data_IF_596618122452
#
_entry.id   IF_596618122452
#
_cell.length_a   1.000
_cell.length_b   1.000
_cell.length_c   1.000
_cell.angle_alpha   90.00
_cell.angle_beta   90.00
_cell.angle_gamma   90.00
#
_symmetry.space_group_name_H-M   'P 1'
#
loop_
_entity.id
_entity.type
_entity.pdbx_description
1 polymer ?
#
# COMPACT_ATOMS: atom_id res chain seq x y z
N UNK A 1 33.82 27.99 56.54
CA UNK A 1 35.19 27.96 56.56
C UNK A 1 35.91 26.60 56.66
N UNK A 2 37.33 27.11 56.22
CA UNK A 2 38.13 25.55 55.89
C UNK A 2 37.78 25.16 54.40
N UNK A 3 39.25 24.92 53.43
CA UNK A 3 40.68 25.55 53.49
C UNK A 3 40.97 25.36 51.91
N UNK A 4 41.47 26.20 51.23
CA UNK A 4 42.53 26.55 50.24
C UNK A 4 43.61 25.42 50.52
N UNK A 5 44.18 25.02 49.07
CA UNK A 5 45.59 24.98 48.54
C UNK A 5 45.14 23.61 46.88
N UNK A 6 45.50 24.54 46.17
CA UNK A 6 46.70 24.80 45.03
C UNK A 6 47.27 23.20 44.97
N UNK A 7 47.62 23.06 43.41
CA UNK A 7 48.52 22.31 43.01
C UNK A 7 48.75 22.97 41.24
N UNK A 8 49.37 23.01 40.62
CA UNK A 8 50.05 23.36 39.26
C UNK A 8 50.13 22.94 38.15
N UNK A 9 49.78 23.25 36.90
CA UNK A 9 49.78 21.98 36.17
C UNK A 9 50.17 20.97 35.27
N UNK A 10 49.94 19.79 35.13
CA UNK A 10 50.20 18.82 34.05
C UNK A 10 49.95 19.25 32.47
N UNK A 11 50.88 19.69 31.76
CA UNK A 11 50.81 19.73 30.07
C UNK A 11 50.63 18.30 29.97
N UNK A 12 49.73 17.57 29.36
CA UNK A 12 49.66 16.83 28.86
C UNK A 12 49.69 17.21 27.10
N UNK A 13 50.88 17.00 26.40
CA UNK A 13 50.40 17.00 25.07
C UNK A 13 50.00 15.71 24.49
N UNK A 14 49.00 15.84 24.10
CA UNK A 14 48.12 14.38 24.10
C UNK A 14 48.12 14.87 22.25
N UNK A 15 49.16 14.04 21.53
CA UNK A 15 49.76 14.22 20.03
C UNK A 15 48.15 13.62 19.57
N UNK A 16 47.62 14.66 19.05
CA UNK A 16 45.78 14.15 18.12
C UNK A 16 46.57 13.66 17.08
N UNK A 17 46.35 12.21 16.65
CA UNK A 17 46.77 11.44 15.25
C UNK A 17 45.25 11.51 15.25
N UNK A 18 45.35 12.79 14.32
CA UNK A 18 43.86 12.86 13.33
C UNK A 18 43.76 11.72 12.30
N UNK A 19 43.30 10.59 12.42
CA UNK A 19 43.12 9.85 11.34
C UNK A 19 41.90 10.44 10.47
N UNK A 20 42.71 10.71 9.55
CA UNK A 20 41.64 11.26 8.47
C UNK A 20 40.74 10.19 8.46
N UNK A 21 39.35 10.67 8.66
CA UNK A 21 38.14 9.99 8.11
C UNK A 21 37.63 10.50 6.80
N UNK A 22 38.26 10.03 6.56
CA UNK A 22 37.91 10.04 4.68
C UNK A 22 36.48 10.31 4.59
N UNK A 23 35.87 10.79 3.96
CA UNK A 23 34.59 10.86 4.33
C UNK A 23 33.94 9.97 3.10
N UNK A 24 33.20 9.37 4.15
CA UNK A 24 32.46 8.08 3.74
C UNK A 24 31.87 8.89 2.29
N UNK A 25 31.49 9.15 1.22
CA UNK A 25 30.90 9.51 0.28
C UNK A 25 29.67 8.98 0.64
N UNK A 26 28.76 9.70 1.16
CA UNK A 26 27.64 9.31 0.81
C UNK A 26 26.94 9.95 -0.57
N UNK A 27 27.19 8.50 -1.24
CA UNK A 27 26.61 8.60 -2.42
C UNK A 27 25.58 8.14 -2.80
N UNK A 28 24.49 9.35 -2.51
CA UNK A 28 23.10 9.73 -3.45
C UNK A 28 23.19 9.11 -4.34
N UNK A 29 23.07 7.91 -4.65
CA UNK A 29 22.25 7.18 -6.06
C UNK A 29 21.06 8.02 -5.93
N UNK A 30 21.12 9.44 -6.51
CA UNK A 30 20.19 10.29 -7.14
C UNK A 30 20.00 9.39 -8.98
N UNK A 31 19.18 8.45 -8.47
CA UNK A 31 19.30 7.75 -9.79
C UNK A 31 17.77 7.24 -10.00
N UNK A 32 17.19 8.27 -10.51
CA UNK A 32 15.81 7.95 -11.85
C UNK A 32 14.99 6.87 -10.99
N UNK A 33 14.39 7.41 -10.21
CA UNK A 33 12.88 6.83 -10.07
C UNK A 33 12.02 7.48 -11.35
N UNK A 34 12.26 6.36 -12.20
CA UNK A 34 11.03 6.40 -14.00
C UNK A 34 9.53 6.16 -13.15
N UNK A 35 9.48 6.03 -12.43
CA UNK A 35 7.95 5.80 -11.75
C UNK A 35 7.64 7.40 -11.10
N UNK A 36 6.80 7.82 -11.72
CA UNK A 36 5.60 8.84 -11.06
C UNK A 36 5.45 8.57 -9.70
N UNK A 37 5.87 9.49 -9.04
CA UNK A 37 5.74 9.73 -7.29
C UNK A 37 3.97 9.11 -7.33
N UNK A 38 3.27 8.22 -6.36
CA UNK A 38 2.06 7.94 -6.41
C UNK A 38 1.16 9.32 -5.95
N UNK A 39 -0.04 9.32 -6.50
CA UNK A 39 -0.83 10.63 -6.19
C UNK A 39 -1.00 10.28 -4.95
N UNK A 40 -1.10 11.22 -3.56
CA UNK A 40 -1.50 11.08 -2.43
C UNK A 40 -3.01 10.75 -2.85
N UNK A 41 -3.14 9.84 -1.77
CA UNK A 41 -4.73 9.07 -1.56
C UNK A 41 -5.41 10.28 -1.39
N UNK A 42 -6.72 10.69 -1.45
CA UNK A 42 -7.19 11.32 -0.29
C UNK A 42 -7.55 10.97 0.78
N UNK A 43 -6.91 10.55 1.40
CA UNK A 43 -7.01 9.80 3.08
C UNK A 43 -8.02 10.58 3.62
N UNK A 44 -9.17 9.66 4.03
CA UNK A 44 -10.19 9.95 4.88
C UNK A 44 -9.78 10.41 6.64
N UNK A 45 -8.75 11.87 6.56
CA UNK A 45 -8.16 11.64 8.04
C UNK A 45 -9.36 11.62 9.20
N UNK A 46 -10.64 11.72 8.93
CA UNK A 46 -11.76 12.02 9.72
C UNK A 46 -12.05 10.15 10.51
N UNK A 47 -11.61 9.41 9.34
CA UNK A 47 -12.20 7.91 10.01
C UNK A 47 -10.85 7.18 10.74
N UNK A 48 -11.48 6.89 12.04
CA UNK A 48 -10.56 5.82 12.47
C UNK A 48 -9.95 4.97 11.52
N UNK A 49 -8.50 4.51 11.99
CA UNK A 49 -8.13 3.30 11.38
C UNK A 49 -8.53 1.91 11.09
N UNK A 50 -9.85 1.54 12.28
CA UNK A 50 -10.64 0.34 12.28
C UNK A 50 -11.93 0.84 11.13
N UNK A 51 -12.11 1.70 10.61
CA UNK A 51 -13.59 2.17 10.35
C UNK A 51 -13.67 1.60 9.02
N UNK A 52 -14.47 0.88 8.32
CA UNK A 52 -14.79 1.07 7.27
C UNK A 52 -16.27 1.75 6.96
N UNK A 53 -16.26 2.67 5.83
CA UNK A 53 -17.73 3.62 5.41
C UNK A 53 -18.04 2.85 4.03
N UNK A 54 -19.20 2.73 3.86
CA UNK A 54 -20.02 2.51 2.91
C UNK A 54 -21.14 3.00 2.60
N UNK A 55 -20.97 3.31 1.29
CA UNK A 55 -22.21 4.52 0.71
C UNK A 55 -22.66 3.38 -0.67
N UNK A 56 -23.73 3.53 -0.89
CA UNK A 56 -25.02 3.07 -2.03
C UNK A 56 -26.06 4.06 -2.00
N UNK A 57 -26.66 3.97 -3.00
CA UNK A 57 -28.01 4.67 -3.76
C UNK A 57 -29.35 3.99 -2.68
N UNK A 58 -29.21 2.41 -2.62
CA UNK A 58 -29.52 1.75 -1.91
C UNK A 58 -29.27 0.56 -1.23
N UNK A 59 -29.63 0.68 0.01
CA UNK A 59 -28.36 -0.92 1.00
C UNK A 59 -29.87 -1.62 1.52
N UNK A 60 -30.13 -2.88 1.17
CA UNK A 60 -30.59 -3.81 2.40
C UNK A 60 -29.79 -4.23 3.75
N UNK A 61 -30.74 -4.06 4.83
CA UNK A 61 -29.55 -5.03 5.79
C UNK A 61 -30.20 -5.83 6.11
N UNK A 62 -30.04 -6.66 6.89
CA UNK A 62 -30.93 -7.72 7.29
C UNK A 62 -30.49 -8.06 8.74
N UNK A 63 -31.43 -8.56 9.73
CA UNK A 63 -31.39 -8.61 10.91
C UNK A 63 -29.89 -9.58 11.46
N UNK A 64 -29.59 -10.49 10.62
CA UNK A 64 -28.48 -11.22 10.99
C UNK A 64 -27.70 -10.26 10.38
N UNK A 65 -26.94 -9.62 10.33
CA UNK A 65 -25.90 -8.49 9.99
C UNK A 65 -25.34 -9.11 7.65
N UNK A 66 -26.31 -9.22 7.26
CA UNK A 66 -26.01 -9.33 6.12
C UNK A 66 -26.24 -8.19 5.42
N UNK A 67 -25.84 -7.55 4.36
CA UNK A 67 -25.88 -6.09 4.00
C UNK A 67 -25.91 -6.47 2.30
N UNK A 68 -26.62 -5.98 1.59
CA UNK A 68 -27.06 -5.92 0.04
C UNK A 68 -26.57 -4.23 -0.39
N UNK A 69 -25.59 -4.11 -1.33
CA UNK A 69 -25.36 -2.27 -1.63
C UNK A 69 -25.93 -2.37 -3.28
N UNK A 70 -26.73 -1.39 -3.76
CA UNK A 70 -26.91 -1.38 -5.17
C UNK A 70 -27.13 -0.36 -5.61
N UNK A 71 -26.17 0.27 -7.00
CA UNK A 71 -25.89 1.38 -7.26
C UNK A 71 -24.46 1.47 -7.12
N UNK A 72 -23.95 3.04 -7.51
CA UNK A 72 -23.01 3.67 -6.84
C UNK A 72 -22.44 3.25 -6.21
N UNK A 73 -21.56 2.52 -5.51
CA UNK A 73 -21.02 1.85 -4.42
C UNK A 73 -19.44 2.42 -4.05
N UNK A 74 -19.58 3.54 -2.69
CA UNK A 74 -18.27 3.26 -2.18
C UNK A 74 -17.69 2.72 -1.09
N UNK A 75 -16.98 2.51 -0.70
CA UNK A 75 -15.82 1.89 0.31
C UNK A 75 -15.08 2.95 0.57
N UNK A 76 -14.67 3.01 1.78
CA UNK A 76 -13.31 4.21 2.49
C UNK A 76 -12.88 3.32 3.81
N UNK A 77 -11.77 3.64 4.24
CA UNK A 77 -11.65 3.51 4.96
C UNK A 77 -10.37 4.92 5.35
N UNK A 78 -9.70 5.05 6.38
CA UNK A 78 -8.48 6.00 6.63
C UNK A 78 -7.49 5.46 5.40
N UNK A 79 -7.40 4.05 5.15
CA UNK A 79 -6.39 3.75 4.34
C UNK A 79 -6.53 3.19 2.56
N UNK A 80 -6.99 3.36 2.54
CA UNK A 80 -8.18 2.72 1.19
C UNK A 80 -9.22 3.17 1.07
N UNK A 81 -9.77 3.12 -0.53
CA UNK A 81 -11.11 3.09 -1.26
C UNK A 81 -10.84 2.68 -2.03
N UNK A 82 -12.52 1.63 -2.54
CA UNK A 82 -13.02 1.42 -3.19
C UNK A 82 -14.14 2.01 -3.68
N UNK A 83 -14.12 1.62 -5.51
CA UNK A 83 -15.75 2.10 -5.84
C UNK A 83 -15.90 1.14 -6.65
N UNK A 84 -17.47 0.66 -6.93
CA UNK A 84 -17.94 -0.85 -7.66
C UNK A 84 -19.62 -0.34 -8.20
N UNK A 85 -20.16 -0.99 -8.72
CA UNK A 85 -21.66 -1.15 -9.17
C UNK A 85 -22.48 -1.66 -8.13
N UNK A 86 -21.89 -2.60 -7.54
CA UNK A 86 -23.04 -3.11 -6.52
C UNK A 86 -21.78 -3.90 -5.48
N UNK A 87 -21.96 -4.07 -4.14
CA UNK A 87 -21.56 -4.71 -3.21
C UNK A 87 -22.66 -5.34 -2.40
N UNK A 88 -21.61 -6.48 -1.39
CA UNK A 88 -22.42 -7.64 -0.43
C UNK A 88 -21.95 -7.83 0.63
N UNK A 89 -22.43 -7.96 1.94
CA UNK A 89 -21.51 -8.59 2.92
C UNK A 89 -22.46 -9.40 3.43
N UNK A 90 -21.28 -10.81 3.87
CA UNK A 90 -21.89 -11.69 4.40
C UNK A 90 -21.28 -11.49 6.16
N UNK A 91 -22.28 -11.71 6.71
CA UNK A 91 -21.83 -11.37 8.38
C UNK A 91 -21.20 -12.73 8.61
N UNK A 92 -21.61 -14.12 8.40
CA UNK A 92 -20.78 -15.34 8.52
C UNK A 92 -19.78 -15.86 8.21
N UNK A 93 -19.23 -15.17 7.28
CA UNK A 93 -18.14 -15.40 6.52
C UNK A 93 -16.93 -14.14 6.88
N UNK A 94 -17.50 -12.92 7.21
CA UNK A 94 -16.85 -11.87 6.81
C UNK A 94 -16.34 -11.07 6.02
N UNK A 95 -17.29 -11.27 4.76
CA UNK A 95 -16.66 -11.10 3.36
C UNK A 95 -17.51 -9.87 2.57
N UNK A 96 -16.78 -9.26 2.27
CA UNK A 96 -17.27 -7.85 1.33
C UNK A 96 -17.34 -8.87 -0.04
N UNK A 97 -18.20 -8.60 -0.87
CA UNK A 97 -17.65 -9.07 -2.45
C UNK A 97 -18.90 -7.67 -2.94
N UNK A 98 -17.51 -7.26 -3.98
CA UNK A 98 -17.91 -6.21 -4.88
C UNK A 98 -17.88 -6.67 -6.62
N UNK A 99 -18.38 -6.11 -7.24
CA UNK A 99 -18.75 -6.29 -9.20
C UNK A 99 -18.77 -5.04 -9.91
N UNK A 100 -18.85 -5.13 -10.76
CA UNK A 100 -19.10 -4.46 -12.24
C UNK A 100 -18.52 -3.15 -12.19
N UNK A 101 -17.19 -3.36 -12.29
CA UNK A 101 -15.76 -2.25 -12.19
C UNK A 101 -15.13 -2.04 -11.28
N UNK A 102 -14.66 -2.23 -10.18
CA UNK A 102 -13.58 -2.09 -9.07
C UNK A 102 -12.71 -1.16 -9.75
N UNK A 103 -12.11 -0.29 -9.12
CA UNK A 103 -11.55 0.62 -8.50
C UNK A 103 -10.99 0.81 -7.33
N UNK A 104 -10.12 0.13 -7.22
CA UNK A 104 -9.07 -0.07 -5.34
C UNK A 104 -8.05 0.95 -5.64
N UNK A 105 -7.91 1.43 -4.41
CA UNK A 105 -6.95 2.63 -4.31
C UNK A 105 -5.96 2.13 -2.62
N UNK A 106 -4.84 2.39 -2.09
CA UNK A 106 -4.40 2.29 -0.90
C UNK A 106 -3.37 3.05 -0.86
N UNK A 107 -2.24 3.44 0.22
CA UNK A 107 -0.84 4.06 0.12
C UNK A 107 -0.30 4.13 -0.83
N UNK A 108 -0.98 4.16 -2.51
CA UNK A 108 0.05 4.65 -3.89
C UNK A 108 -0.23 3.83 -4.67
N UNK A 109 -0.67 1.87 -4.24
CA UNK A 109 -1.36 1.09 -4.82
C UNK A 109 -3.16 1.24 -5.94
N UNK A 110 -2.97 1.01 -6.88
CA UNK A 110 -3.67 0.85 -7.65
C UNK A 110 -4.62 -0.02 -8.10
N UNK A 111 -5.57 -0.70 -8.12
CA UNK A 111 -6.38 -2.05 -8.58
C UNK A 111 -7.38 -1.72 -9.54
N UNK A 112 -7.30 -1.99 -10.92
CA UNK A 112 -8.72 -2.16 -11.75
C UNK A 112 -9.10 -3.66 -12.11
N UNK A 113 -10.21 -3.93 -11.42
CA UNK A 113 -10.63 -5.52 -11.57
C UNK A 113 -12.12 -5.09 -11.91
N UNK A 114 -13.05 -7.02 -12.14
CA UNK A 114 -13.54 -6.68 -12.72
C UNK A 114 -14.52 -7.22 -11.27
N UNK A 115 -13.94 -7.83 -10.53
CA UNK A 115 -15.12 -8.17 -9.06
C UNK A 115 -13.61 -8.01 -8.09
N UNK A 116 -13.91 -7.46 -6.61
CA UNK A 116 -13.49 -7.87 -5.72
C UNK A 116 -14.24 -9.09 -4.56
N UNK A 117 -13.27 -9.92 -4.03
CA UNK A 117 -13.45 -10.19 -2.21
C UNK A 117 -12.51 -9.84 -1.49
N UNK A 118 -13.21 -9.18 -0.24
CA UNK A 118 -12.65 -9.09 0.98
C UNK A 118 -12.79 -9.65 1.71
N UNK A 119 -12.09 -10.67 2.67
CA UNK A 119 -11.81 -11.35 3.98
C UNK A 119 -11.70 -9.96 4.59
N UNK A 120 -12.50 -9.86 5.62
CA UNK A 120 -11.99 -8.86 6.44
C UNK A 120 -11.45 -9.45 8.12
N UNK A 121 -11.60 -10.75 8.22
CA UNK A 121 -11.05 -11.73 9.17
C UNK A 121 -9.43 -11.50 8.89
N UNK A 122 -8.77 -12.35 7.81
CA UNK A 122 -8.26 -12.02 7.47
C UNK A 122 -7.33 -11.03 7.01
N UNK A 123 -8.09 -10.42 6.28
CA UNK A 123 -7.31 -8.70 5.76
C UNK A 123 -6.84 -9.21 4.36
N UNK A 124 -7.53 -10.26 3.47
CA UNK A 124 -7.31 -10.93 2.19
C UNK A 124 -8.04 -10.46 1.35
N UNK A 125 -7.24 -9.30 0.05
CA UNK A 125 -8.18 -9.18 -1.14
C UNK A 125 -8.03 -10.17 -2.55
N UNK A 126 -9.26 -10.63 -2.71
CA UNK A 126 -8.94 -11.48 -4.08
C UNK A 126 -9.70 -10.58 -5.06
N UNK A 127 -8.76 -10.56 -6.23
CA UNK A 127 -9.70 -9.77 -7.27
C UNK A 127 -9.44 -10.04 -8.58
N UNK A 128 -10.62 -10.40 -9.51
CA UNK A 128 -10.20 -11.01 -10.58
C UNK A 128 -10.30 -9.90 -11.78
N UNK A 129 -9.38 -10.48 -12.65
CA UNK A 129 -9.38 -10.04 -13.88
C UNK A 129 -9.06 -8.59 -13.91
N UNK A 130 -7.89 -8.85 -12.94
CA UNK A 130 -7.30 -7.37 -12.83
C UNK A 130 -5.85 -6.77 -13.46
N UNK A 131 -6.12 -5.36 -13.83
CA UNK A 131 -4.64 -4.08 -13.80
C UNK A 131 -4.40 -3.86 -12.85
N UNK A 132 -3.12 -3.65 -12.62
CA UNK A 132 -2.25 -3.31 -10.96
C UNK A 132 -1.05 -2.21 -11.55
N UNK A 133 -1.23 -1.41 -10.38
CA UNK A 133 -0.38 -0.21 -10.71
C UNK A 133 0.39 -0.16 -9.18
N UNK A 134 1.67 -0.65 -8.58
CA UNK A 134 2.23 -0.68 -7.34
C UNK A 134 3.36 0.36 -7.21
N UNK A 135 3.35 1.73 -7.24
CA UNK A 135 4.29 2.27 -7.22
C UNK A 135 5.99 2.23 -5.90
N UNK A 136 4.92 1.83 -4.77
CA UNK A 136 6.70 1.14 -3.76
C UNK A 136 7.48 0.03 -3.88
N UNK A 137 6.62 -0.90 -5.20
CA UNK A 137 7.16 -1.79 -5.50
C UNK A 137 7.21 -1.83 -7.27
N UNK A 138 8.66 -1.32 -7.69
CA UNK A 138 7.85 -0.41 -9.20
C UNK A 138 7.11 -1.30 -9.78
N UNK A 139 6.17 -1.52 -9.78
CA UNK A 139 5.02 -2.94 -10.53
C UNK A 139 3.84 -1.95 -11.35
N UNK A 140 3.73 -2.60 -12.22
CA UNK A 140 2.18 -2.49 -13.29
C UNK A 140 2.29 -3.90 -13.69
N UNK A 141 0.99 -4.28 -14.17
CA UNK A 141 0.70 -5.34 -15.52
C UNK A 141 -0.86 -5.74 -15.14
N UNK A 142 -1.23 -6.91 -15.43
CA UNK A 142 -2.26 -7.49 -15.45
C UNK A 142 -2.21 -8.96 -15.00
N UNK A 143 -3.50 -9.37 -14.08
CA UNK A 143 -3.42 -10.52 -13.66
C UNK A 143 -5.05 -11.49 -14.07
N UNK A 144 -5.20 -12.63 -14.38
CA UNK A 144 -6.91 -13.06 -14.10
C UNK A 144 -7.23 -13.31 -12.78
N UNK A 145 -5.97 -13.40 -11.51
CA UNK A 145 -6.17 -13.71 -10.61
C UNK A 145 -5.11 -12.84 -9.54
N UNK A 146 -5.41 -11.47 -8.57
CA UNK A 146 -4.64 -11.26 -7.69
C UNK A 146 -4.86 -11.50 -6.27
N UNK A 147 -4.24 -12.01 -5.55
CA UNK A 147 -4.36 -11.73 -3.86
C UNK A 147 -3.33 -10.82 -3.22
N UNK A 148 -3.87 -9.68 -2.50
CA UNK A 148 -2.81 -9.10 -1.72
C UNK A 148 -3.67 -8.91 -0.12
N UNK A 149 -2.32 -9.07 0.70
CA UNK A 149 -2.77 -8.71 2.03
C UNK A 149 -2.88 -7.35 2.37
N UNK A 150 -2.75 -7.51 3.40
CA UNK A 150 -1.81 -5.67 4.00
C UNK A 150 -0.88 -5.57 4.52
N UNK A 151 -0.23 -6.96 4.93
CA UNK A 151 1.23 -6.87 5.26
C UNK A 151 2.01 -6.87 4.06
N UNK A 152 1.51 -6.88 2.62
CA UNK A 152 2.16 -6.81 1.75
C UNK A 152 2.42 -8.48 1.07
N UNK A 153 1.89 -9.24 1.36
CA UNK A 153 2.11 -10.63 0.54
C UNK A 153 1.10 -10.39 -1.00
N UNK A 154 1.44 -10.48 -2.09
CA UNK A 154 1.43 -10.79 -3.24
C UNK A 154 1.24 -11.96 -3.72
N UNK A 155 0.22 -12.84 -4.29
CA UNK A 155 0.44 -13.71 -5.74
C UNK A 155 -0.42 -13.33 -6.65
N UNK A 156 -0.09 -13.69 -7.57
CA UNK A 156 -0.82 -13.73 -9.60
C UNK A 156 -0.59 -14.92 -9.74
N UNK A 157 -1.88 -14.68 -10.54
CA UNK A 157 -2.10 -15.99 -11.90
C UNK A 157 -2.27 -15.43 -13.27
N UNK A 158 -1.53 -16.07 -14.01
CA UNK A 158 -1.35 -15.49 -15.31
C UNK A 158 -1.25 -14.07 -15.80
N UNK A 159 -0.07 -13.63 -14.98
CA UNK A 159 0.53 -11.95 -14.72
C UNK A 159 1.09 -11.76 -15.92
N UNK A 160 1.34 -10.86 -16.42
CA UNK A 160 2.35 -9.80 -17.42
C UNK A 160 2.38 -8.57 -16.63
N UNK A 161 3.89 -8.52 -16.19
CA UNK A 161 4.28 -7.51 -15.24
C UNK A 161 5.36 -6.69 -15.95
N UNK A 162 5.49 -5.57 -15.30
CA UNK A 162 6.67 -5.00 -15.69
C UNK A 162 7.06 -3.72 -14.81
N UNK A 163 8.51 -3.47 -14.46
CA UNK A 163 9.09 -2.59 -14.17
C UNK A 163 9.07 -0.60 -14.50
N UNK A 164 8.57 -1.08 -16.05
CA UNK A 164 8.39 -0.08 -16.13
C UNK A 164 7.64 1.01 -16.10
N UNK A 165 7.49 2.14 -16.38
CA UNK A 165 6.58 2.89 -16.20
C UNK A 165 5.62 3.48 -17.28
N UNK A 166 4.20 3.83 -16.92
CA UNK A 166 3.42 3.86 -17.95
C UNK A 166 3.80 4.85 -19.44
N UNK A 167 3.58 4.53 -20.28
CA UNK A 167 4.10 4.62 -21.51
C UNK A 167 5.13 3.52 -22.34
N UNK A 168 5.87 2.89 -20.90
CA UNK A 168 7.38 2.14 -22.06
C UNK A 168 7.26 0.94 -21.92
N UNK A 169 7.33 0.09 -22.39
CA UNK A 169 7.43 -1.53 -22.51
C UNK A 169 9.01 -2.06 -22.90
N UNK A 170 9.73 -1.38 -22.43
CA UNK A 170 11.05 -2.12 -22.75
C UNK A 170 11.58 -3.80 -22.48
N UNK A 171 10.57 -4.35 -21.30
CA UNK A 171 10.85 -5.24 -20.70
C UNK A 171 9.45 -6.16 -20.26
N UNK A 172 8.88 -7.51 -20.60
CA UNK A 172 7.94 -7.62 -19.94
C UNK A 172 7.74 -8.95 -19.78
N UNK A 173 7.21 -9.24 -18.18
CA UNK A 173 7.39 -10.99 -18.00
C UNK A 173 5.94 -11.44 -18.30
N UNK A 174 6.26 -12.38 -18.05
CA UNK A 174 4.53 -13.49 -18.69
C UNK A 174 4.70 -14.80 -17.80
N UNK A 175 4.03 -14.60 -16.55
CA UNK A 175 4.15 -16.15 -16.13
C UNK A 175 2.82 -16.64 -15.57
N UNK A 176 2.68 -18.30 -15.54
CA UNK A 176 1.34 -18.81 -14.86
C UNK A 176 0.73 -18.80 -13.32
N UNK A 177 1.88 -18.13 -12.49
CA UNK A 177 1.62 -17.88 -11.27
C UNK A 177 3.05 -17.37 -11.10
N UNK A 178 2.81 -16.15 -10.02
CA UNK A 178 4.27 -15.71 -9.06
C UNK A 178 3.58 -15.34 -7.62
#
# INVERSE_FOLDING_TARGET
MRTVAIATPFIVLISSVVCAQSPEAAGSVRGISCWPEPEPILLSEELQDDVIEMSASDVDITGDGNALFKGPVTMRSREMSLTASSASYDSNSATFTATGGIKFQDRGNKVSAQSVIYDTRNEIFSFTDGEFELPQTPARGSATFLEATRSGFLRMDNVVYTSCPAGNRDWILKAKSI
#
